data_IF_777592452162
#
_entry.id   IF_777592452162
#
_cell.length_a   1.000
_cell.length_b   1.000
_cell.length_c   1.000
_cell.angle_alpha   90.00
_cell.angle_beta   90.00
_cell.angle_gamma   90.00
#
_symmetry.space_group_name_H-M   'P 1'
#
loop_
_entity.id
_entity.type
_entity.pdbx_description
1 polymer ?
#
# COMPACT_ATOMS: atom_id res chain seq x y z
N UNK A 1 -0.25 21.34 12.38
CA UNK A 1 -0.30 22.27 10.90
C UNK A 1 0.14 21.33 9.75
N UNK A 2 0.59 20.62 9.60
CA UNK A 2 0.75 20.27 8.48
C UNK A 2 0.15 18.77 7.85
N UNK A 3 -0.44 18.48 8.77
CA UNK A 3 -1.63 17.15 8.88
C UNK A 3 -3.09 17.81 8.15
N UNK A 4 -2.96 18.86 8.26
CA UNK A 4 -4.46 20.10 7.29
C UNK A 4 -4.15 19.91 5.81
N UNK A 5 -3.14 20.46 5.76
CA UNK A 5 -2.76 21.08 4.33
C UNK A 5 -2.95 19.52 3.30
N UNK A 6 -2.19 18.55 4.21
CA UNK A 6 -2.27 16.63 2.69
C UNK A 6 -4.06 16.70 2.86
N UNK A 7 -4.71 16.36 4.22
CA UNK A 7 -6.02 16.13 3.29
C UNK A 7 -7.03 17.37 2.82
N UNK A 8 -6.82 18.58 2.90
CA UNK A 8 -7.62 19.39 1.96
C UNK A 8 -6.95 19.51 0.24
N UNK A 9 -5.79 19.38 0.48
CA UNK A 9 -5.28 18.56 -1.59
C UNK A 9 -5.96 17.47 -1.85
N UNK A 10 -5.99 16.76 -0.96
CA UNK A 10 -6.45 15.37 -1.00
C UNK A 10 -8.16 15.14 -1.50
N UNK A 11 -8.71 15.87 -0.77
CA UNK A 11 -10.18 16.19 -0.51
C UNK A 11 -10.55 16.66 -1.91
N UNK A 12 -9.43 18.16 -2.30
CA UNK A 12 -9.53 19.42 -3.31
C UNK A 12 -9.34 18.23 -4.23
N UNK A 13 -8.64 17.36 -4.73
CA UNK A 13 -8.46 16.67 -5.95
C UNK A 13 -9.71 15.50 -6.25
N UNK A 14 -10.19 14.88 -4.86
CA UNK A 14 -10.91 14.08 -5.20
C UNK A 14 -12.44 15.01 -5.50
N UNK A 15 -12.68 15.73 -5.33
CA UNK A 15 -13.83 16.40 -5.70
C UNK A 15 -13.47 16.94 -7.25
N UNK A 16 -12.35 17.63 -7.38
CA UNK A 16 -11.98 17.85 -8.75
C UNK A 16 -12.68 16.55 -9.66
N UNK A 17 -12.45 15.18 -9.34
CA UNK A 17 -12.86 14.08 -10.26
C UNK A 17 -14.09 13.70 -10.03
N UNK A 18 -14.46 13.88 -9.26
CA UNK A 18 -16.25 14.10 -8.63
C UNK A 18 -17.36 14.81 -9.41
N UNK A 19 -16.46 16.08 -9.75
CA UNK A 19 -17.19 17.00 -10.46
C UNK A 19 -17.10 16.59 -12.13
N UNK A 20 -16.05 16.39 -12.73
CA UNK A 20 -15.76 15.78 -13.76
C UNK A 20 -16.99 14.98 -13.99
N UNK A 21 -17.05 13.69 -13.10
CA UNK A 21 -18.15 12.76 -13.20
C UNK A 21 -19.57 13.44 -13.82
N UNK A 22 -19.96 14.51 -12.89
CA UNK A 22 -21.16 14.64 -13.07
C UNK A 22 -21.11 15.72 -14.59
N UNK A 23 -20.20 16.45 -15.30
CA UNK A 23 -20.02 16.94 -16.54
C UNK A 23 -21.13 16.50 -17.78
N UNK A 24 -21.83 17.52 -18.26
CA UNK A 24 -22.78 17.49 -19.51
C UNK A 24 -21.85 17.31 -20.16
N UNK A 25 -22.51 16.67 -21.62
CA UNK A 25 -21.30 17.04 -22.83
C UNK A 25 -21.19 18.47 -23.13
N UNK A 26 -21.56 19.19 -23.15
CA UNK A 26 -21.25 20.64 -22.95
C UNK A 26 -20.17 20.95 -22.40
N UNK A 27 -19.57 20.55 -20.92
CA UNK A 27 -18.83 21.24 -20.34
C UNK A 27 -17.56 19.78 -20.56
N UNK A 28 -17.79 18.92 -20.96
CA UNK A 28 -16.80 18.00 -21.52
C UNK A 28 -16.44 18.73 -22.79
N UNK A 29 -16.90 19.44 -23.65
CA UNK A 29 -16.76 19.99 -24.81
C UNK A 29 -16.08 21.20 -24.33
N UNK A 30 -16.21 21.78 -23.54
CA UNK A 30 -15.62 23.31 -23.30
C UNK A 30 -14.41 23.60 -22.99
N UNK A 31 -14.58 21.88 -22.02
CA UNK A 31 -12.97 21.50 -21.35
C UNK A 31 -12.36 20.84 -22.05
N UNK A 32 -12.46 20.48 -23.33
CA UNK A 32 -11.57 20.10 -24.41
C UNK A 32 -11.36 20.80 -25.17
N UNK A 33 -12.10 22.47 -25.70
CA UNK A 33 -11.64 23.55 -26.28
C UNK A 33 -10.67 23.88 -25.55
N UNK A 34 -10.87 24.08 -24.19
CA UNK A 34 -9.85 25.45 -23.32
C UNK A 34 -8.17 24.59 -23.44
N UNK A 35 -8.27 23.07 -23.45
CA UNK A 35 -7.26 22.22 -23.57
C UNK A 35 -6.44 22.09 -25.22
N UNK A 36 -7.66 22.58 -26.27
CA UNK A 36 -6.95 22.37 -28.05
C UNK A 36 -5.52 22.61 -28.16
N UNK A 37 -5.26 23.87 -27.80
CA UNK A 37 -3.59 24.36 -28.25
C UNK A 37 -2.36 23.21 -26.96
N UNK A 38 -3.08 23.06 -26.23
CA UNK A 38 -2.14 22.30 -25.42
C UNK A 38 -1.62 20.56 -25.84
N UNK A 39 -3.33 20.16 -26.55
CA UNK A 39 -3.12 19.01 -27.19
C UNK A 39 -2.98 18.42 -28.33
N UNK A 40 -2.53 20.04 -29.08
CA UNK A 40 -2.66 20.26 -30.34
C UNK A 40 -3.79 19.49 -31.39
N UNK A 41 -5.20 19.71 -30.98
CA UNK A 41 -5.91 19.25 -31.94
C UNK A 41 -6.84 20.18 -32.34
N UNK A 42 -6.99 19.48 -33.87
CA UNK A 42 -8.49 20.50 -34.46
C UNK A 42 -9.64 20.57 -34.32
N UNK A 43 -10.09 21.46 -35.42
CA UNK A 43 -11.62 21.37 -35.31
C UNK A 43 -12.59 19.96 -35.76
N UNK A 44 -11.66 19.03 -36.01
CA UNK A 44 -12.55 18.24 -36.39
C UNK A 44 -12.64 17.02 -35.36
N UNK A 45 -11.51 17.06 -34.91
CA UNK A 45 -11.29 16.38 -33.72
C UNK A 45 -12.17 16.30 -32.47
N UNK A 46 -12.34 17.53 -31.94
CA UNK A 46 -13.39 17.95 -31.16
C UNK A 46 -14.56 18.03 -31.64
N UNK A 47 -14.64 18.00 -32.74
CA UNK A 47 -16.49 17.67 -33.54
C UNK A 47 -16.64 15.97 -33.67
N UNK A 48 -15.65 15.31 -33.57
CA UNK A 48 -15.85 13.84 -33.44
C UNK A 48 -16.45 13.86 -32.36
N UNK A 49 -15.30 14.00 -31.00
CA UNK A 49 -15.96 13.88 -29.69
C UNK A 49 -18.01 14.62 -29.60
N UNK A 50 -17.54 15.58 -29.66
CA UNK A 50 -18.99 16.44 -29.96
C UNK A 50 -20.15 15.07 -30.18
N UNK A 51 -19.74 14.80 -31.85
CA UNK A 51 -20.89 13.60 -32.53
C UNK A 51 -21.16 12.58 -31.78
N UNK A 52 -20.48 12.32 -30.95
CA UNK A 52 -20.45 10.76 -30.33
C UNK A 52 -21.31 10.93 -28.41
N UNK A 53 -21.38 12.48 -28.26
CA UNK A 53 -22.24 12.72 -27.60
C UNK A 53 -21.45 12.08 -25.77
N UNK A 54 -20.12 12.52 -25.78
CA UNK A 54 -19.60 12.00 -24.87
C UNK A 54 -20.10 13.24 -23.14
N UNK A 55 -20.34 12.58 -22.49
CA UNK A 55 -20.84 13.21 -21.15
C UNK A 55 -19.69 12.83 -19.88
N UNK A 56 -19.27 13.17 -19.06
CA UNK A 56 -18.52 13.20 -18.13
C UNK A 56 -18.47 11.96 -17.89
N UNK A 57 -19.45 11.03 -17.00
CA UNK A 57 -18.74 10.19 -16.55
C UNK A 57 -17.94 8.55 -17.80
N UNK A 58 -18.47 9.01 -19.29
CA UNK A 58 -17.89 8.20 -20.36
C UNK A 58 -16.81 8.65 -20.24
N UNK A 59 -16.36 10.18 -20.37
CA UNK A 59 -15.31 10.91 -20.89
C UNK A 59 -13.90 10.62 -20.10
N UNK A 60 -13.87 9.97 -18.83
CA UNK A 60 -12.95 9.41 -17.51
C UNK A 60 -12.89 8.47 -17.87
N UNK A 61 -13.67 7.31 -19.02
CA UNK A 61 -13.37 5.98 -18.92
C UNK A 61 -12.91 5.95 -20.32
N UNK A 62 -12.52 6.96 -21.21
CA UNK A 62 -12.11 6.74 -22.51
C UNK A 62 -10.97 6.44 -22.51
N UNK A 63 -10.35 5.57 -23.38
CA UNK A 63 -8.80 5.25 -22.95
C UNK A 63 -8.19 5.56 -24.95
N UNK A 64 -7.22 5.19 -25.05
CA UNK A 64 -6.25 5.87 -26.44
C UNK A 64 -6.87 4.65 -27.43
N UNK A 65 -6.76 3.09 -26.75
CA UNK A 65 -7.57 2.19 -27.08
C UNK A 65 -9.53 2.29 -28.16
N UNK A 66 -10.25 3.10 -27.33
CA UNK A 66 -11.84 2.96 -27.86
C UNK A 66 -11.74 4.62 -28.21
N UNK A 67 -10.72 5.43 -28.38
CA UNK A 67 -11.07 6.77 -29.07
C UNK A 67 -10.53 6.43 -30.52
N UNK A 68 -9.51 5.04 -30.49
CA UNK A 68 -8.95 4.30 -32.21
C UNK A 68 -10.09 3.64 -32.45
N UNK A 69 -10.76 3.14 -31.94
CA UNK A 69 -11.35 2.45 -32.20
C UNK A 69 -13.02 2.46 -33.10
N UNK A 70 -13.59 2.24 -33.84
CA UNK A 70 -15.29 3.04 -33.39
C UNK A 70 -16.21 3.03 -32.39
N UNK A 71 -17.03 4.07 -32.20
CA UNK A 71 -17.06 5.35 -33.30
C UNK A 71 -16.53 6.08 -33.55
N UNK A 72 -15.59 6.65 -32.65
CA UNK A 72 -14.78 7.71 -32.60
C UNK A 72 -13.86 7.65 -33.63
N UNK A 73 -12.76 6.70 -34.49
CA UNK A 73 -12.01 6.52 -35.37
C UNK A 73 -10.98 7.75 -35.12
N UNK A 74 -11.12 8.22 -34.12
CA UNK A 74 -9.77 9.53 -34.11
C UNK A 74 -7.98 9.33 -34.62
N UNK A 75 -7.21 9.96 -34.92
CA UNK A 75 -6.08 9.53 -35.58
C UNK A 75 -5.26 9.28 -33.79
N UNK A 76 -4.17 8.34 -34.74
CA UNK A 76 -3.24 8.18 -32.97
C UNK A 76 -2.82 9.14 -32.06
N UNK A 77 -2.26 10.39 -32.87
CA UNK A 77 -2.16 11.64 -32.09
C UNK A 77 -2.95 11.98 -30.89
N UNK A 78 -3.83 12.63 -32.02
CA UNK A 78 -5.19 13.16 -31.09
C UNK A 78 -5.93 12.31 -29.84
N UNK A 79 -5.79 11.22 -30.72
CA UNK A 79 -6.50 9.97 -29.68
C UNK A 79 -5.82 9.69 -28.14
N UNK A 80 -4.35 9.83 -28.36
CA UNK A 80 -3.39 9.12 -27.37
C UNK A 80 -2.77 10.80 -26.67
N UNK A 81 -3.23 11.93 -27.14
CA UNK A 81 -3.59 13.50 -26.38
C UNK A 81 -4.76 13.41 -25.38
N UNK A 82 -5.63 12.85 -25.85
CA UNK A 82 -6.78 13.03 -25.43
C UNK A 82 -6.73 12.05 -24.02
N UNK A 83 -6.23 10.55 -24.52
CA UNK A 83 -5.63 9.73 -23.39
C UNK A 83 -4.94 9.89 -22.04
N UNK A 84 -4.10 10.92 -22.49
CA UNK A 84 -2.89 10.91 -21.58
C UNK A 84 -3.48 12.54 -20.80
N UNK A 85 -4.12 13.08 -21.26
CA UNK A 85 -5.45 14.26 -20.23
C UNK A 85 -6.05 13.30 -19.44
N UNK A 86 -6.78 12.87 -19.63
CA UNK A 86 -7.95 11.89 -18.82
C UNK A 86 -6.54 10.85 -17.87
N UNK A 87 -5.89 10.41 -18.15
CA UNK A 87 -4.93 9.31 -17.04
C UNK A 87 -3.85 10.62 -16.04
N UNK A 88 -3.87 11.37 -16.50
CA UNK A 88 -3.16 12.66 -15.94
C UNK A 88 -4.20 13.43 -14.70
N UNK A 89 -5.22 13.43 -15.07
CA UNK A 89 -6.59 13.62 -13.82
C UNK A 89 -6.54 12.39 -12.85
N UNK A 90 -6.36 11.20 -13.31
CA UNK A 90 -6.34 9.84 -12.45
C UNK A 90 -5.45 9.79 -11.66
N UNK A 91 -4.25 10.24 -12.28
CA UNK A 91 -3.09 9.92 -11.64
C UNK A 91 -2.64 10.52 -10.43
N UNK A 92 -3.34 12.21 -10.69
CA UNK A 92 -3.09 13.06 -9.34
C UNK A 92 -3.95 12.89 -8.05
N UNK A 93 -4.88 12.11 -8.63
CA UNK A 93 -5.86 11.15 -7.42
C UNK A 93 -5.31 10.39 -6.68
N UNK A 94 -4.37 9.62 -7.56
CA UNK A 94 -4.05 8.59 -6.82
C UNK A 94 -2.49 8.69 -6.27
N UNK A 95 -1.89 9.56 -7.02
CA UNK A 95 -0.53 9.86 -5.94
C UNK A 95 -1.04 10.97 -4.48
N UNK A 96 -2.56 11.54 -4.98
CA UNK A 96 -2.18 12.56 -3.43
C UNK A 96 -3.44 11.31 -2.20
N UNK A 97 -3.54 10.54 -3.38
CA UNK A 97 -4.20 9.22 -2.18
C UNK A 97 -3.37 8.29 -1.30
N UNK A 98 -1.93 8.14 -2.07
CA UNK A 98 -0.67 7.86 -1.39
C UNK A 98 -0.11 8.72 -0.35
N UNK A 99 -0.08 9.55 -0.85
CA UNK A 99 0.28 10.82 0.20
C UNK A 99 -0.70 10.87 1.45
N UNK A 100 -1.59 10.83 1.12
CA UNK A 100 -2.82 10.82 2.23
C UNK A 100 -2.87 9.53 3.43
N UNK A 101 -2.68 8.67 2.75
CA UNK A 101 -2.27 7.36 3.73
C UNK A 101 -0.51 7.02 4.34
N UNK A 102 -0.26 8.07 3.70
CA UNK A 102 1.32 8.10 3.94
C UNK A 102 1.44 8.79 5.42
N UNK A 103 0.93 10.27 5.19
CA UNK A 103 0.54 11.09 6.44
C UNK A 103 0.00 10.14 7.54
N UNK A 104 -1.45 10.00 7.38
CA UNK A 104 -2.15 8.76 8.33
C UNK A 104 -1.47 7.68 9.17
N UNK A 105 -0.81 7.11 8.37
CA UNK A 105 0.65 5.96 9.16
C UNK A 105 1.33 6.21 9.91
N UNK A 106 2.10 7.53 9.91
CA UNK A 106 3.15 8.30 10.68
C UNK A 106 1.94 8.82 11.81
N UNK A 107 1.33 9.06 11.99
CA UNK A 107 0.72 9.84 13.18
C UNK A 107 -0.23 8.79 13.99
N UNK A 108 -0.42 7.49 13.83
CA UNK A 108 -0.66 6.49 14.19
C UNK A 108 0.49 6.18 15.30
N UNK A 109 1.73 6.01 14.68
CA UNK A 109 2.93 5.71 15.40
C UNK A 109 3.02 6.67 16.53
N UNK A 110 3.65 8.24 16.38
CA UNK A 110 3.52 9.04 16.97
C UNK A 110 2.09 9.01 18.64
N UNK A 111 0.78 8.52 18.50
CA UNK A 111 0.10 9.09 19.34
C UNK A 111 0.25 7.03 19.77
N UNK A 112 1.61 6.04 19.34
CA UNK A 112 1.35 5.41 20.13
C UNK A 112 3.10 5.45 21.48
N UNK A 113 3.29 6.59 20.80
CA UNK A 113 4.50 7.13 21.55
C UNK A 113 4.19 7.44 22.79
N UNK A 114 3.30 8.59 22.62
CA UNK A 114 3.09 9.44 23.69
C UNK A 114 2.52 8.20 25.16
N UNK A 115 2.08 7.33 24.76
CA UNK A 115 1.60 6.64 25.81
C UNK A 115 2.38 6.12 26.55
N UNK A 116 3.41 5.56 26.22
CA UNK A 116 4.79 4.98 26.79
C UNK A 116 5.45 6.16 27.68
N UNK A 117 5.24 7.45 27.75
CA UNK A 117 6.72 8.21 28.05
C UNK A 117 5.75 8.84 30.11
N UNK A 118 4.38 8.34 29.83
CA UNK A 118 3.60 8.67 31.39
C UNK A 118 3.90 7.86 32.28
N UNK A 119 4.89 7.09 32.66
CA UNK A 119 5.06 6.57 34.27
C UNK A 119 6.60 6.12 33.93
N UNK A 120 7.72 7.14 34.13
CA UNK A 120 8.96 7.48 34.84
C UNK A 120 8.86 8.26 35.79
N UNK A 121 7.87 8.57 36.43
CA UNK A 121 8.59 9.44 37.59
C UNK A 121 8.44 8.34 38.98
N UNK A 122 9.65 8.19 39.25
CA UNK A 122 10.03 6.73 40.82
C UNK A 122 10.13 8.19 41.93
N UNK A 123 8.77 7.55 42.73
CA UNK A 123 8.82 7.97 43.93
C UNK A 123 10.03 7.91 44.79
N UNK A 124 10.16 9.06 45.19
CA UNK A 124 11.13 9.09 46.55
C UNK A 124 10.63 9.62 47.41
N UNK A 125 10.71 8.90 48.73
CA UNK A 125 10.34 8.41 50.11
C UNK A 125 11.07 10.20 50.93
N UNK A 126 10.48 10.44 51.80
CA UNK A 126 10.95 11.00 53.07
C UNK A 126 9.84 11.45 53.54
N UNK A 127 9.30 11.49 54.92
CA UNK A 127 8.53 11.35 55.44
C UNK A 127 8.16 12.06 56.61
N UNK A 128 6.71 11.98 57.29
CA UNK A 128 6.48 12.91 58.59
C UNK A 128 5.55 14.00 58.65
N UNK A 129 4.66 14.09 58.75
CA UNK A 129 3.41 14.00 60.05
C UNK A 129 2.23 13.80 60.00
N UNK A 130 1.36 12.94 60.45
CA UNK A 130 -0.12 13.52 61.29
C UNK A 130 -1.13 14.46 60.67
N UNK A 131 -2.07 14.48 60.45
CA UNK A 131 -3.49 13.89 61.56
C UNK A 131 -4.68 13.64 60.78
N UNK A 132 -5.39 12.51 60.80
CA UNK A 132 -6.43 12.07 61.66
C UNK A 132 -8.22 12.84 61.07
N UNK A 133 -9.06 12.32 60.64
CA UNK A 133 -10.68 12.62 61.37
C UNK A 133 -11.50 12.88 59.67
N UNK A 134 -12.49 11.41 60.12
CA UNK A 134 -13.75 11.42 59.21
C UNK A 134 -14.22 11.31 58.31
N UNK A 135 -14.80 10.15 57.52
CA UNK A 135 -15.75 10.19 57.07
C UNK A 135 -17.15 10.84 57.54
N UNK A 136 -18.05 11.32 56.85
CA UNK A 136 -18.85 10.16 56.12
C UNK A 136 -19.84 10.34 55.03
N UNK A 137 -20.47 9.38 54.63
CA UNK A 137 -21.45 8.91 53.55
C UNK A 137 -22.33 9.83 54.06
N UNK A 138 -23.19 10.40 52.83
CA UNK A 138 -24.74 10.04 52.69
C UNK A 138 -25.23 10.18 51.51
N UNK A 139 -26.36 9.40 51.16
CA UNK A 139 -27.30 9.06 50.04
C UNK A 139 -28.35 10.18 49.42
N UNK A 140 -28.20 9.85 48.07
CA UNK A 140 -29.85 10.07 47.42
C UNK A 140 -30.54 11.36 47.47
N UNK A 141 -30.95 10.97 45.77
CA UNK A 141 -32.22 11.64 45.67
C UNK A 141 -32.33 12.52 44.53
N UNK A 142 -33.05 12.74 43.87
CA UNK A 142 -34.50 13.72 42.85
C UNK A 142 -33.75 14.74 41.70
N UNK A 143 -33.74 14.04 40.70
CA UNK A 143 -35.52 14.18 39.62
C UNK A 143 -34.81 16.18 39.09
N UNK A 144 -35.18 16.38 37.33
CA UNK A 144 -36.57 16.04 36.70
C UNK A 144 -36.34 17.11 35.69
N UNK A 145 -36.51 16.29 34.20
CA UNK A 145 -36.87 17.57 33.42
C UNK A 145 -37.08 16.54 31.57
N UNK A 146 -37.88 16.15 31.17
CA UNK A 146 -38.26 16.04 30.23
C UNK A 146 -38.25 17.67 29.50
N UNK A 147 -38.30 17.81 28.23
CA UNK A 147 -39.57 17.67 27.17
C UNK A 147 -38.39 17.61 25.93
N UNK A 148 -38.99 17.07 24.86
CA UNK A 148 -39.69 17.31 23.48
C UNK A 148 -38.68 17.97 22.35
N UNK A 149 -38.33 17.05 21.29
CA UNK A 149 -39.11 17.35 19.78
C UNK A 149 -38.17 16.99 18.74
N UNK A 150 -39.07 15.94 18.23
CA UNK A 150 -39.26 15.45 16.81
C UNK A 150 -40.26 15.93 16.00
N UNK A 151 -40.49 15.82 14.78
CA UNK A 151 -39.50 14.54 13.96
C UNK A 151 -39.44 14.99 12.67
N UNK A 152 -38.64 13.58 12.09
CA UNK A 152 -39.37 13.72 10.16
C UNK A 152 -37.83 13.43 9.26
N UNK A 153 -37.75 12.12 9.22
CA UNK A 153 -36.77 11.91 7.98
C UNK A 153 -38.23 10.62 6.96
N UNK A 154 -38.20 10.65 5.71
CA UNK A 154 -39.31 9.96 5.20
C UNK A 154 -38.84 8.82 4.77
N UNK A 155 -38.90 7.43 5.33
CA UNK A 155 -38.48 6.46 4.39
C UNK A 155 -39.82 6.04 3.19
N UNK A 156 -39.54 5.90 2.03
CA UNK A 156 -40.70 5.30 1.43
C UNK A 156 -40.07 3.63 0.92
N UNK A 157 -41.33 2.88 1.45
CA UNK A 157 -41.19 1.55 0.45
C UNK A 157 -42.51 1.80 -0.39
N UNK A 158 -42.16 0.74 -1.58
CA UNK A 158 -43.24 0.12 -1.58
C UNK A 158 -42.71 -0.90 -2.80
N UNK A 159 -43.31 -1.95 -2.54
CA UNK A 159 -43.65 -3.46 -3.53
C UNK A 159 -43.11 -3.75 -4.92
N UNK A 160 -42.28 -5.26 -4.61
CA UNK A 160 -42.78 -6.42 -5.27
C UNK A 160 -42.70 -7.27 -4.36
N UNK A 161 -43.72 -7.86 -4.01
CA UNK A 161 -43.66 -9.38 -3.38
C UNK A 161 -44.06 -10.47 -4.08
N UNK A 162 -43.69 -11.62 -4.14
CA UNK A 162 -44.17 -13.03 -4.30
C UNK A 162 -42.83 -14.28 -3.69
N UNK A 163 -42.85 -14.60 -2.53
CA UNK A 163 -43.32 -16.18 -2.15
C UNK A 163 -43.26 -17.50 -2.84
N UNK A 164 -42.32 -18.27 -2.48
CA UNK A 164 -42.66 -19.07 -1.50
C UNK A 164 -40.93 -19.79 -1.17
N UNK A 165 -40.37 -19.98 -0.17
CA UNK A 165 -40.22 -20.56 1.50
C UNK A 165 -40.04 -21.94 1.18
N UNK A 166 -39.09 -22.29 2.85
CA UNK A 166 -38.34 -23.39 2.94
C UNK A 166 -36.55 -22.84 2.83
N UNK A 167 -36.42 -23.44 4.17
CA UNK A 167 -36.00 -23.77 5.83
C UNK A 167 -35.23 -22.69 6.69
N UNK A 168 -36.04 -22.43 7.71
CA UNK A 168 -35.00 -22.18 8.54
C UNK A 168 -33.86 -22.90 9.16
N UNK A 169 -32.79 -22.28 9.21
CA UNK A 169 -32.17 -22.73 10.89
C UNK A 169 -30.77 -21.37 10.92
N UNK A 170 -30.80 -20.73 12.23
CA UNK A 170 -30.04 -19.73 12.86
C UNK A 170 -29.00 -20.59 13.43
N UNK A 171 -28.10 -20.40 13.27
CA UNK A 171 -26.53 -19.74 14.23
C UNK A 171 -25.68 -20.59 14.02
N UNK A 172 -24.10 -19.25 14.71
CA UNK A 172 -22.77 -19.49 15.03
C UNK A 172 -22.62 -19.03 13.46
N UNK A 173 -21.93 -17.40 13.53
CA UNK A 173 -20.43 -17.06 13.77
C UNK A 173 -19.26 -18.32 13.99
N UNK A 174 -18.78 -19.19 13.14
CA UNK A 174 -17.65 -19.72 13.30
C UNK A 174 -16.22 -19.04 13.23
N UNK A 175 -15.10 -18.90 13.99
CA UNK A 175 -13.98 -18.89 13.46
C UNK A 175 -13.73 -19.60 12.33
N UNK A 176 -13.13 -18.87 10.97
CA UNK A 176 -12.91 -19.53 10.13
C UNK A 176 -12.09 -20.97 10.26
N UNK A 177 -12.68 -22.29 10.02
CA UNK A 177 -12.10 -23.53 9.66
C UNK A 177 -10.51 -23.64 9.60
N UNK A 178 -10.13 -24.64 9.77
CA UNK A 178 -8.68 -24.83 9.79
C UNK A 178 -7.98 -25.25 7.91
N UNK A 179 -9.70 -24.90 7.30
CA UNK A 179 -9.01 -24.78 5.94
C UNK A 179 -7.72 -24.60 5.19
N UNK A 180 -7.34 -25.47 4.72
CA UNK A 180 -5.56 -24.76 3.51
C UNK A 180 -6.50 -24.54 1.96
N UNK A 181 -6.76 -23.89 2.09
CA UNK A 181 -7.83 -23.47 0.81
C UNK A 181 -9.01 -22.41 1.01
N UNK A 182 -8.64 -21.47 -0.21
CA UNK A 182 -9.47 -20.23 -0.27
C UNK A 182 -11.23 -20.33 0.11
N UNK A 183 -11.53 -19.47 0.98
CA UNK A 183 -13.24 -19.67 1.10
C UNK A 183 -13.97 -19.74 -0.43
N UNK A 184 -15.37 -19.79 -0.68
CA UNK A 184 -15.91 -19.72 -1.69
C UNK A 184 -16.09 -18.63 -2.00
N UNK A 185 -16.12 -17.93 -1.15
CA UNK A 185 -16.28 -16.00 -1.03
C UNK A 185 -15.20 -15.42 -2.13
N UNK A 186 -13.85 -16.28 -2.31
CA UNK A 186 -12.76 -15.52 -2.54
C UNK A 186 -13.10 -15.87 -4.30
N UNK A 187 -13.81 -16.88 -4.66
CA UNK A 187 -14.09 -16.70 -6.27
C UNK A 187 -15.07 -15.69 -6.99
N UNK A 188 -15.67 -14.61 -5.90
CA UNK A 188 -15.83 -13.57 -6.60
C UNK A 188 -15.35 -12.68 -6.50
N UNK A 189 -13.98 -12.54 -5.78
CA UNK A 189 -13.16 -11.43 -5.45
C UNK A 189 -11.87 -11.77 -5.85
N UNK A 190 -11.30 -12.53 -6.40
CA UNK A 190 -10.29 -12.76 -7.15
C UNK A 190 -10.23 -13.23 -8.86
N UNK A 191 -9.61 -12.32 -9.32
CA UNK A 191 -9.77 -12.29 -11.11
C UNK A 191 -9.12 -13.66 -11.54
N UNK A 192 -8.55 -14.62 -10.96
CA UNK A 192 -7.51 -15.49 -11.23
C UNK A 192 -7.55 -16.70 -10.04
N UNK A 193 -8.76 -16.77 -9.59
CA UNK A 193 -8.96 -17.42 -8.66
C UNK A 193 -8.73 -19.21 -8.55
N UNK A 194 -8.63 -19.60 -9.52
CA UNK A 194 -7.98 -21.20 -10.57
C UNK A 194 -6.22 -21.38 -9.84
N UNK A 195 -5.76 -20.21 -10.25
CA UNK A 195 -4.26 -20.09 -9.75
C UNK A 195 -3.98 -19.86 -8.47
N UNK A 196 -5.35 -19.65 -7.29
CA UNK A 196 -4.80 -19.47 -6.06
C UNK A 196 -5.53 -20.06 -4.99
N UNK A 197 -6.78 -21.10 -5.41
CA UNK A 197 -7.45 -22.17 -5.01
C UNK A 197 -6.25 -23.74 -4.81
N UNK A 198 -5.32 -23.25 -4.50
CA UNK A 198 -4.62 -24.71 -3.71
C UNK A 198 -3.77 -23.88 -2.28
N UNK A 199 -3.88 -24.93 -1.93
CA UNK A 199 -3.17 -24.74 -0.35
C UNK A 199 -2.07 -23.53 -0.08
N UNK A 200 -2.13 -22.45 0.70
CA UNK A 200 -1.16 -21.31 0.81
C UNK A 200 0.20 -21.90 0.74
N UNK A 201 0.74 -22.81 1.03
CA UNK A 201 2.29 -22.48 0.99
C UNK A 201 2.56 -23.15 -0.47
N UNK A 202 1.41 -23.99 -1.53
CA UNK A 202 1.61 -23.89 -2.75
C UNK A 202 1.79 -23.00 -3.77
N UNK A 203 0.73 -21.56 -3.14
CA UNK A 203 0.58 -20.17 -3.81
C UNK A 203 1.90 -19.91 -4.76
N UNK A 204 1.73 -19.37 -5.79
CA UNK A 204 2.76 -19.58 -6.92
C UNK A 204 4.17 -18.19 -6.67
N UNK A 205 4.71 -18.32 -7.02
CA UNK A 205 5.77 -17.30 -7.11
C UNK A 205 5.22 -15.98 -8.33
N UNK A 206 5.72 -14.80 -8.44
CA UNK A 206 5.51 -13.67 -9.65
C UNK A 206 5.40 -14.97 -10.58
N UNK A 207 7.10 -15.78 -10.99
CA UNK A 207 6.83 -16.28 -12.15
C UNK A 207 6.00 -17.22 -12.64
N UNK A 208 6.31 -18.23 -11.96
CA UNK A 208 4.56 -18.64 -12.05
C UNK A 208 3.03 -18.07 -12.32
N UNK A 209 3.04 -17.19 -11.68
CA UNK A 209 2.01 -16.86 -11.70
C UNK A 209 2.00 -16.10 -13.24
N UNK A 210 3.05 -15.05 -13.87
CA UNK A 210 3.12 -14.61 -15.29
C UNK A 210 3.20 -15.78 -15.91
N UNK A 211 3.37 -17.13 -15.68
CA UNK A 211 3.65 -17.69 -16.83
C UNK A 211 2.38 -18.36 -17.03
N UNK A 212 1.59 -18.20 -16.17
CA UNK A 212 0.23 -18.93 -16.58
C UNK A 212 -0.66 -17.51 -16.82
N UNK A 213 -0.41 -16.51 -16.45
CA UNK A 213 -0.93 -15.51 -17.47
C UNK A 213 -0.49 -15.87 -18.98
N UNK A 214 0.88 -15.45 -19.11
CA UNK A 214 0.59 -16.27 -20.62
C UNK A 214 0.30 -16.84 -20.94
N UNK A 215 0.35 -18.05 -20.69
CA UNK A 215 -0.57 -19.63 -21.20
C UNK A 215 -2.03 -19.60 -21.47
N UNK A 216 -2.32 -18.88 -20.32
CA UNK A 216 -4.28 -19.25 -20.12
C UNK A 216 -4.73 -17.73 -20.83
N UNK A 217 -4.08 -16.77 -20.60
CA UNK A 217 -4.72 -15.40 -21.18
C UNK A 217 -3.74 -14.90 -21.67
N UNK A 218 -3.20 -14.95 -22.24
CA UNK A 218 -1.92 -14.49 -23.65
C UNK A 218 -1.56 -12.86 -22.96
N UNK A 219 -1.57 -12.89 -21.65
CA UNK A 219 -0.78 -11.49 -21.28
C UNK A 219 0.35 -12.19 -20.63
N UNK A 220 1.61 -10.90 -21.79
CA UNK A 220 2.99 -11.26 -21.54
C UNK A 220 3.39 -9.76 -21.01
N UNK A 221 2.51 -8.91 -21.23
CA UNK A 221 3.13 -7.24 -20.48
C UNK A 221 3.57 -7.09 -19.24
N UNK A 222 4.67 -7.08 -18.91
CA UNK A 222 5.27 -7.27 -17.63
C UNK A 222 4.32 -6.12 -16.49
N UNK A 223 4.26 -4.95 -17.02
CA UNK A 223 3.33 -3.97 -15.55
C UNK A 223 1.93 -4.73 -15.68
N UNK A 224 1.20 -5.18 -16.96
CA UNK A 224 0.07 -5.69 -16.62
C UNK A 224 0.17 -7.10 -15.54
N UNK A 225 0.79 -7.73 -15.43
CA UNK A 225 1.30 -8.98 -14.72
C UNK A 225 1.68 -8.61 -13.44
N UNK A 226 2.65 -8.01 -13.15
CA UNK A 226 2.73 -6.84 -11.76
C UNK A 226 1.96 -6.61 -11.30
N UNK A 227 1.02 -5.28 -11.99
CA UNK A 227 -0.22 -4.96 -11.36
C UNK A 227 -1.12 -5.76 -10.84
N UNK A 228 -1.23 -7.12 -11.89
CA UNK A 228 -2.23 -7.87 -11.63
C UNK A 228 -2.19 -8.82 -10.07
N UNK A 229 -0.50 -9.64 -10.17
CA UNK A 229 -0.27 -9.99 -8.77
C UNK A 229 -0.44 -8.92 -7.32
N UNK A 230 0.10 -7.67 -7.65
CA UNK A 230 0.05 -6.82 -6.40
C UNK A 230 -1.51 -7.10 -5.67
N UNK A 231 -2.40 -6.96 -7.00
CA UNK A 231 -3.98 -6.54 -6.64
C UNK A 231 -4.59 -7.69 -6.02
N UNK A 232 -4.37 -9.27 -6.62
CA UNK A 232 -4.66 -10.47 -6.19
C UNK A 232 -4.19 -10.49 -4.76
N UNK A 233 -2.93 -10.70 -4.25
CA UNK A 233 -2.10 -10.93 -3.37
C UNK A 233 -2.77 -9.55 -2.30
N UNK A 234 -3.23 -8.41 -2.56
CA UNK A 234 -3.81 -7.20 -1.81
C UNK A 234 -5.27 -7.74 -0.77
N UNK A 235 -6.20 -8.52 -1.92
CA UNK A 235 -7.48 -9.35 -1.60
C UNK A 235 -7.05 -10.13 -0.61
N UNK A 236 -6.17 -10.98 -1.00
CA UNK A 236 -6.22 -12.69 -0.60
C UNK A 236 -5.44 -11.68 1.20
N UNK A 237 -4.80 -10.99 1.21
CA UNK A 237 -4.15 -10.04 2.50
C UNK A 237 -5.46 -10.05 3.31
N UNK A 238 -6.90 -9.21 3.20
CA UNK A 238 -7.74 -9.08 3.14
C UNK A 238 -8.81 -10.12 3.64
N UNK A 239 -8.70 -10.98 3.09
CA UNK A 239 -9.43 -12.62 3.47
C UNK A 239 -9.10 -13.47 4.72
N UNK A 240 -7.98 -13.32 5.06
CA UNK A 240 -7.11 -14.05 6.47
C UNK A 240 -7.07 -12.99 7.27
N UNK A 241 -7.37 -13.88 8.51
CA UNK A 241 -6.76 -12.77 9.66
C UNK A 241 -5.80 -12.59 9.82
N UNK A 242 -5.18 -11.68 10.70
CA UNK A 242 -3.98 -11.39 11.03
C UNK A 242 -3.10 -12.22 11.38
N UNK A 243 -3.32 -13.21 12.00
CA UNK A 243 -2.52 -14.00 12.68
C UNK A 243 -2.44 -15.41 12.10
N UNK A 244 -3.77 -15.46 10.68
CA UNK A 244 -3.23 -16.83 9.85
C UNK A 244 -2.01 -17.05 9.30
N UNK A 245 -1.55 -18.31 9.29
CA UNK A 245 -0.41 -18.72 8.67
C UNK A 245 -0.22 -18.34 7.02
N UNK A 246 -1.11 -18.03 6.46
CA UNK A 246 -0.79 -17.67 4.95
C UNK A 246 -0.92 -16.08 5.11
N UNK A 247 -0.41 -15.62 5.83
CA UNK A 247 -0.78 -13.97 6.12
C UNK A 247 1.03 -13.84 5.89
N UNK A 248 2.33 -14.83 6.35
CA UNK A 248 3.39 -14.90 6.94
C UNK A 248 3.61 -14.74 4.96
N UNK A 249 2.92 -16.32 4.71
CA UNK A 249 3.72 -16.34 2.73
C UNK A 249 3.21 -14.92 2.40
N UNK A 250 2.32 -14.57 2.32
CA UNK A 250 1.65 -13.27 1.08
C UNK A 250 2.62 -11.69 1.64
N UNK A 251 2.77 -11.73 2.73
CA UNK A 251 4.26 -10.63 3.11
C UNK A 251 5.16 -11.33 2.09
N UNK A 252 5.46 -12.17 2.29
CA UNK A 252 6.78 -13.00 1.50
C UNK A 252 6.52 -13.01 0.02
N UNK A 253 5.36 -13.06 -1.12
CA UNK A 253 4.98 -12.68 -2.01
C UNK A 253 5.11 -11.39 -2.41
N UNK A 254 4.38 -10.79 -1.52
CA UNK A 254 4.59 -8.96 -1.85
C UNK A 254 5.46 -8.76 -1.88
N UNK A 255 6.70 -8.84 -1.11
CA UNK A 255 8.38 -8.51 -0.96
C UNK A 255 9.16 -8.49 -2.13
N UNK A 256 8.98 -10.13 -2.73
CA UNK A 256 9.21 -10.68 -4.26
C UNK A 256 8.91 -9.88 -5.46
N UNK A 257 7.33 -9.31 -5.31
CA UNK A 257 7.00 -8.10 -6.61
C UNK A 257 7.52 -6.91 -6.09
N UNK A 258 8.79 -6.23 -5.25
CA UNK A 258 8.96 -5.00 -4.68
C UNK A 258 10.47 -5.25 -5.03
N UNK A 259 11.29 -6.54 -4.87
CA UNK A 259 12.93 -6.54 -5.32
C UNK A 259 13.17 -6.68 -7.08
N UNK A 260 11.69 -6.93 -7.77
CA UNK A 260 11.81 -6.78 -9.29
C UNK A 260 11.63 -5.32 -9.62
N UNK A 261 11.41 -4.40 -9.13
CA UNK A 261 11.30 -2.47 -9.38
C UNK A 261 12.79 -2.01 -9.18
N UNK A 262 13.68 -2.46 -8.49
CA UNK A 262 15.31 -1.83 -8.29
C UNK A 262 15.72 -2.32 -9.81
N UNK A 263 15.93 -2.77 -10.62
CA UNK A 263 16.14 -3.52 -11.85
C UNK A 263 15.92 -3.03 -12.83
N UNK A 264 14.48 -1.73 -12.90
CA UNK A 264 13.85 -1.92 -14.37
C UNK A 264 14.52 -0.03 -14.91
N UNK A 265 15.16 0.56 -13.90
CA UNK A 265 15.04 2.19 -14.35
C UNK A 265 16.32 2.36 -14.77
N UNK A 266 17.01 2.21 -15.94
CA UNK A 266 17.37 2.97 -16.98
C UNK A 266 16.72 2.94 -18.58
N UNK A 267 17.09 4.38 -18.99
CA UNK A 267 16.73 4.88 -20.42
C UNK A 267 15.39 5.32 -20.15
N UNK A 268 15.27 7.03 -20.15
CA UNK A 268 15.07 7.79 -20.89
C UNK A 268 15.73 9.24 -20.10
N UNK A 269 17.01 9.46 -20.41
CA UNK A 269 17.31 11.56 -20.38
C UNK A 269 17.18 12.17 -21.61
N UNK A 270 17.25 13.21 -21.46
CA UNK A 270 17.66 14.49 -22.53
C UNK A 270 16.25 15.50 -22.79
N UNK A 271 15.81 16.36 -22.06
CA UNK A 271 15.54 17.28 -22.11
C UNK A 271 15.71 18.28 -21.03
N UNK A 272 16.10 19.62 -21.00
CA UNK A 272 16.60 20.77 -20.33
C UNK A 272 18.21 20.56 -19.92
N UNK A 273 18.77 21.17 -20.65
CA UNK A 273 19.94 22.04 -20.19
C UNK A 273 20.44 22.78 -21.62
N UNK A 274 19.97 23.82 -22.33
CA UNK A 274 20.60 24.42 -23.50
C UNK A 274 19.86 25.74 -23.59
N UNK A 275 19.91 27.08 -22.61
CA UNK A 275 19.69 28.21 -22.73
C UNK A 275 20.80 28.85 -22.17
N UNK A 276 22.10 28.82 -22.89
CA UNK A 276 22.60 30.22 -23.47
C UNK A 276 23.87 29.87 -23.84
N UNK A 277 23.74 30.63 -25.59
CA UNK A 277 24.90 31.43 -26.17
C UNK A 277 24.35 31.49 -27.37
N UNK A 278 23.96 32.95 -27.89
CA UNK A 278 23.98 33.62 -29.13
C UNK A 278 25.17 34.06 -29.34
N UNK A 279 26.10 33.17 -29.77
CA UNK A 279 27.26 34.08 -30.68
C UNK A 279 27.96 33.14 -31.72
N UNK A 280 28.50 33.66 -32.97
CA UNK A 280 29.07 33.35 -34.15
C UNK A 280 29.57 32.06 -33.72
N UNK A 281 29.63 31.40 -35.11
CA UNK A 281 30.06 31.50 -36.08
C UNK A 281 29.94 30.63 -37.67
N UNK A 282 29.63 31.41 -38.55
CA UNK A 282 30.26 30.97 -39.64
C UNK A 282 31.25 30.66 -39.72
N UNK A 283 31.79 29.63 -40.70
CA UNK A 283 32.95 29.31 -41.76
C UNK A 283 33.41 27.79 -40.64
N UNK A 284 33.32 26.58 -40.88
CA UNK A 284 34.40 25.92 -42.07
C UNK A 284 34.38 24.57 -42.50
N UNK A 285 34.18 24.49 -43.58
CA UNK A 285 34.35 22.28 -44.24
C UNK A 285 35.56 22.17 -43.75
N UNK A 286 35.56 20.71 -43.55
CA UNK A 286 36.40 20.03 -44.40
C UNK A 286 37.60 19.39 -43.42
N UNK A 287 37.27 18.31 -42.48
CA UNK A 287 37.98 16.96 -43.27
C UNK A 287 37.65 15.75 -41.88
N UNK A 288 37.70 14.86 -42.20
CA UNK A 288 37.50 13.81 -41.05
C UNK A 288 38.53 12.26 -41.16
N UNK A 289 38.79 11.97 -39.74
CA UNK A 289 39.09 10.83 -39.15
C UNK A 289 39.95 10.86 -39.06
N UNK A 290 40.20 10.85 -37.35
CA UNK A 290 41.53 10.01 -36.76
C UNK A 290 41.08 10.24 -34.40
N UNK A 291 39.89 10.56 -34.70
CA UNK A 291 39.36 10.51 -32.72
C UNK A 291 38.43 9.53 -32.31
N UNK A 292 38.37 8.80 -33.49
CA UNK A 292 37.31 7.45 -32.45
C UNK A 292 38.00 6.44 -31.82
N UNK A 293 39.49 6.67 -31.31
CA UNK A 293 39.30 5.55 -30.69
C UNK A 293 40.03 5.52 -29.09
N UNK A 294 40.37 6.78 -28.91
CA UNK A 294 40.96 7.47 -27.68
C UNK A 294 39.73 7.41 -26.29
N UNK A 295 38.47 7.60 -26.72
CA UNK A 295 37.16 7.80 -26.18
C UNK A 295 36.34 6.25 -25.71
N UNK A 296 37.03 5.18 -26.65
CA UNK A 296 36.16 3.96 -26.17
C UNK A 296 36.98 3.20 -24.98
N UNK A 297 38.06 3.66 -24.67
CA UNK A 297 39.15 2.76 -23.67
C UNK A 297 38.86 3.68 -22.65
N UNK A 298 38.49 4.78 -22.47
CA UNK A 298 38.15 5.49 -20.70
C UNK A 298 36.70 5.60 -20.56
N UNK A 299 35.80 5.08 -21.38
CA UNK A 299 34.15 5.05 -21.28
C UNK A 299 34.40 2.82 -20.63
N UNK A 300 34.71 2.15 -21.30
CA UNK A 300 35.27 0.61 -20.95
C UNK A 300 35.74 0.65 -19.17
N UNK A 301 36.60 1.67 -18.96
CA UNK A 301 37.05 1.44 -17.74
C UNK A 301 36.57 1.71 -16.42
N UNK A 302 35.33 3.10 -16.53
CA UNK A 302 34.99 3.46 -16.03
C UNK A 302 33.56 2.67 -15.57
N UNK A 303 33.00 1.44 -16.45
CA UNK A 303 31.96 0.47 -16.10
C UNK A 303 32.30 -0.25 -15.75
N UNK A 304 33.95 -0.89 -15.84
CA UNK A 304 34.14 -2.08 -14.49
C UNK A 304 34.24 -1.63 -13.84
N UNK A 305 35.31 -0.56 -13.20
CA UNK A 305 35.23 0.03 -11.66
C UNK A 305 34.21 0.41 -11.27
N UNK A 306 32.85 0.91 -11.56
CA UNK A 306 31.61 1.19 -11.38
C UNK A 306 31.23 -0.24 -10.43
N UNK A 307 31.56 -1.45 -11.43
CA UNK A 307 30.50 -2.60 -11.22
C UNK A 307 30.85 -3.46 -10.49
N UNK A 308 32.42 -3.26 -10.18
CA UNK A 308 32.88 -3.84 -8.84
C UNK A 308 32.75 -3.39 -7.36
N UNK A 309 32.44 -1.52 -7.70
CA UNK A 309 31.92 -1.20 -6.40
C UNK A 309 30.78 -1.48 -6.09
N UNK A 310 29.76 -1.65 -6.66
CA UNK A 310 28.83 -2.03 -6.82
C UNK A 310 28.45 -3.46 -5.99
N UNK A 311 29.02 -4.44 -6.43
CA UNK A 311 29.41 -5.74 -6.29
C UNK A 311 29.85 -5.67 -4.45
N UNK A 312 31.45 -4.88 -4.26
CA UNK A 312 31.27 -4.83 -2.98
C UNK A 312 30.71 -4.24 -1.71
N UNK A 313 29.76 -2.97 -2.42
CA UNK A 313 29.13 -2.97 -1.52
C UNK A 313 27.69 -3.85 -1.07
N UNK A 314 27.03 -4.72 -2.29
CA UNK A 314 26.12 -5.82 -2.07
C UNK A 314 26.72 -6.67 -0.98
N UNK A 315 27.90 -6.59 -1.13
CA UNK A 315 28.73 -8.23 -0.46
C UNK A 315 28.98 -7.30 1.15
N UNK A 316 29.34 -6.18 1.03
CA UNK A 316 29.27 -5.37 2.65
C UNK A 316 27.67 -5.35 3.01
N UNK A 317 26.57 -5.39 3.01
CA UNK A 317 25.37 -4.91 2.81
C UNK A 317 24.86 -6.47 3.54
N UNK A 318 25.50 -7.82 3.09
CA UNK A 318 25.05 -8.84 3.43
C UNK A 318 25.76 -9.36 4.75
N UNK A 319 27.15 -8.85 4.91
CA UNK A 319 27.56 -8.85 6.10
C UNK A 319 27.68 -8.35 7.03
N UNK A 320 26.87 -7.01 7.41
CA UNK A 320 26.31 -6.73 7.98
C UNK A 320 25.00 -6.79 8.57
N UNK A 321 24.36 -7.54 7.43
CA UNK A 321 23.22 -8.44 7.81
C UNK A 321 23.50 -9.46 8.91
N UNK A 322 24.36 -9.99 8.60
CA UNK A 322 24.76 -11.29 8.81
C UNK A 322 25.48 -10.96 10.32
N UNK A 323 26.27 -10.39 10.37
CA UNK A 323 26.27 -9.74 12.07
C UNK A 323 25.49 -9.54 12.58
N UNK A 324 25.08 -8.79 12.54
CA UNK A 324 23.39 -8.28 13.12
C UNK A 324 22.49 -9.75 13.61
N UNK A 325 22.41 -10.45 12.82
CA UNK A 325 21.76 -11.64 12.61
C UNK A 325 22.98 -12.75 14.11
N UNK A 326 24.06 -12.82 13.79
CA UNK A 326 25.04 -13.49 14.75
C UNK A 326 24.73 -13.03 15.89
N UNK A 327 24.70 -11.42 16.16
CA UNK A 327 24.35 -11.03 17.54
C UNK A 327 23.26 -11.22 18.24
N UNK A 328 22.39 -11.08 17.43
CA UNK A 328 20.64 -11.43 17.95
C UNK A 328 20.89 -12.84 18.71
N UNK A 329 21.26 -14.31 18.14
CA UNK A 329 21.33 -15.32 18.33
C UNK A 329 22.24 -15.47 19.56
N UNK A 330 23.09 -14.99 19.52
CA UNK A 330 24.09 -14.78 20.56
C UNK A 330 23.33 -14.81 21.94
N UNK A 331 22.55 -13.31 21.77
CA UNK A 331 22.10 -12.88 23.20
C UNK A 331 20.67 -13.71 23.01
N UNK A 332 20.07 -14.49 22.39
CA UNK A 332 19.11 -15.32 22.77
C UNK A 332 19.33 -16.52 23.09
N UNK A 333 20.92 -16.93 23.19
CA UNK A 333 21.20 -18.16 23.64
C UNK A 333 22.50 -18.12 24.94
N UNK A 334 22.68 -16.97 25.23
CA UNK A 334 23.01 -16.27 26.42
C UNK A 334 21.81 -15.79 27.70
N UNK A 335 20.39 -15.40 27.07
CA UNK A 335 19.22 -15.45 27.58
C UNK A 335 18.60 -16.94 28.16
N UNK A 336 18.51 -17.47 27.13
CA UNK A 336 18.26 -19.46 27.57
C UNK A 336 19.22 -20.27 28.29
N UNK A 337 20.56 -20.08 28.34
CA UNK A 337 21.42 -20.32 29.80
C UNK A 337 21.29 -19.64 30.74
N UNK A 338 20.90 -18.43 31.00
CA UNK A 338 20.79 -17.81 32.32
C UNK A 338 19.52 -18.34 32.71
N UNK A 339 18.05 -18.14 32.14
CA UNK A 339 16.87 -18.56 32.59
C UNK A 339 17.28 -20.31 33.18
N UNK A 340 17.78 -20.82 32.29
CA UNK A 340 18.29 -22.30 32.53
C UNK A 340 18.58 -23.19 34.31
N UNK A 341 19.81 -21.22 33.98
CA UNK A 341 20.40 -21.79 35.44
C UNK A 341 19.71 -21.58 36.51
N UNK A 342 18.36 -20.31 36.22
CA UNK A 342 17.75 -19.89 37.10
C UNK A 342 16.70 -20.81 37.86
N UNK A 343 16.22 -21.39 36.94
CA UNK A 343 14.92 -22.85 37.05
C UNK A 343 16.11 -23.91 37.87
N UNK A 344 17.38 -24.74 37.65
CA UNK A 344 18.11 -25.15 38.50
C UNK A 344 18.30 -24.69 40.16
N UNK A 345 18.61 -23.71 40.32
CA UNK A 345 18.72 -23.07 41.33
C UNK A 345 17.51 -23.06 42.56
N UNK A 346 16.71 -23.37 41.84
CA UNK A 346 15.21 -23.35 42.21
C UNK A 346 14.76 -24.69 42.62
N UNK A 347 15.19 -25.44 42.08
CA UNK A 347 15.11 -27.16 42.41
C UNK A 347 16.22 -27.95 43.34
N UNK A 348 17.23 -27.24 43.56
CA UNK A 348 18.59 -27.58 44.46
C UNK A 348 18.21 -27.03 45.53
N UNK A 349 17.68 -25.80 45.93
CA UNK A 349 16.75 -25.26 47.03
C UNK A 349 15.44 -26.37 48.12
N UNK A 350 15.34 -27.95 47.49
CA UNK A 350 14.34 -28.22 48.15
C UNK A 350 14.34 -29.37 48.87
N UNK A 351 15.77 -29.95 49.46
CA UNK A 351 15.65 -30.99 50.29
C UNK A 351 17.24 -30.76 50.90
N UNK A 352 16.65 -30.11 52.40
CA UNK A 352 17.67 -30.17 53.54
C UNK A 352 17.15 -29.78 54.54
N UNK A 353 16.33 -29.81 54.95
CA UNK A 353 16.15 -29.98 56.39
C UNK A 353 14.58 -30.81 56.64
N UNK A 354 14.60 -32.11 57.35
CA UNK A 354 13.99 -33.01 58.07
C UNK A 354 15.05 -34.13 58.76
N UNK A 355 16.06 -33.63 59.54
CA UNK A 355 16.71 -34.72 60.15
C UNK A 355 17.04 -34.05 61.27
N UNK A 356 16.20 -33.37 62.47
CA UNK A 356 16.47 -32.96 64.28
C UNK A 356 14.82 -33.31 64.97
N UNK A 357 14.85 -34.36 64.93
CA UNK A 357 13.60 -34.06 66.09
C UNK A 357 13.85 -35.76 66.93
N UNK A 358 14.77 -36.12 67.49
CA UNK A 358 14.66 -36.93 68.19
C UNK A 358 15.81 -36.88 69.29
N UNK A 359 15.74 -36.83 70.65
CA UNK A 359 15.72 -36.96 72.06
C UNK A 359 15.94 -35.87 72.58
N UNK A 360 14.17 -35.72 73.82
CA UNK A 360 14.21 -35.68 75.44
C UNK A 360 13.19 -36.07 75.82
N UNK A 361 13.35 -37.68 76.06
CA UNK A 361 12.51 -38.06 77.04
C UNK A 361 13.30 -39.20 78.20
N UNK A 362 14.19 -38.34 79.39
CA UNK A 362 13.48 -39.10 80.29
C UNK A 362 13.74 -37.93 81.77
#
# INVERSE_FOLDING_TARGET
MKTSCVTDRYISILNRLAEVVKWKRTDVLEYIKSKQNDLDLDDEDIKIIEKNKVAGQVFINLTEEKLLAPPYNLLGGPAGAIAFLIKSLKDEVQASYISYLAVASTNELEKSEESFQEKNDLQTDEAIEKTCINEPSCNLISASGEILVGPYLPETDDLIRNTEATEKTCTNEHPISTSNFLPETASQLLRYYDVWNRPHKEWPSLSEFSDHLYKVHNISKKDLVHSSFKIEIGILQKLFAKQHPAQSRLSELANMGKLAVSEGIIVSDYALVGRNLVARCVLFQQTPRLIKKVRRAKVTEKSTKQKVLKQKIELAKDSVILNGFHRINQHYDDYHEASSDLIKRNLDNGDSHDEKVKRFRK
#
